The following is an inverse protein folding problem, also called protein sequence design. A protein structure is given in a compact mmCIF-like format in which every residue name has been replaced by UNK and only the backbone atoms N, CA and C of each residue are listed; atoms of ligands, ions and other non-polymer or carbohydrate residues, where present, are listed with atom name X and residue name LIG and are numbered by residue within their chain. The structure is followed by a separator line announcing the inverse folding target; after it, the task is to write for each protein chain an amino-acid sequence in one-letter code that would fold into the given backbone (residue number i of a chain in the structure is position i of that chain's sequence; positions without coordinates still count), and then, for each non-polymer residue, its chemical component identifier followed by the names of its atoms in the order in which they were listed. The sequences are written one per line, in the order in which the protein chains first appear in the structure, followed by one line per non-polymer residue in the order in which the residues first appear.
data_IF_571048304611
#
_entry.id   IF_571048304611
#
_cell.length_a   1.000
_cell.length_b   1.000
_cell.length_c   1.000
_cell.angle_alpha   90.00
_cell.angle_beta   90.00
_cell.angle_gamma   90.00
#
_symmetry.space_group_name_H-M   'P 1'
#
loop_
_entity.id
_entity.type
_entity.pdbx_description
1 polymer ?
#
# COMPACT_ATOMS: atom_id res chain seq x y z
N UNK A 1 -12.30 -66.52 4.58
CA UNK A 1 -10.65 -66.19 4.16
C UNK A 1 -10.22 -64.86 4.22
N UNK A 2 -9.99 -64.12 5.30
CA UNK A 2 -9.66 -63.17 5.80
C UNK A 2 -8.45 -62.17 4.98
N UNK A 3 -8.48 -62.01 4.24
CA UNK A 3 -7.34 -61.36 3.72
C UNK A 3 -6.46 -60.08 4.72
N UNK A 4 -5.41 -60.39 4.91
CA UNK A 4 -4.35 -59.77 5.64
C UNK A 4 -3.43 -59.29 5.01
N UNK A 5 -3.59 -57.73 5.64
CA UNK A 5 -2.20 -57.22 4.98
C UNK A 5 -0.67 -57.54 5.73
N UNK A 6 0.52 -56.53 5.74
CA UNK A 6 1.86 -57.34 5.76
C UNK A 6 2.06 -57.07 7.35
N UNK A 7 1.24 -56.51 7.85
CA UNK A 7 1.47 -56.06 9.16
C UNK A 7 0.26 -56.82 10.16
N UNK A 8 -0.24 -58.06 9.76
CA UNK A 8 -1.05 -58.70 10.18
C UNK A 8 -2.88 -58.05 10.62
N UNK A 9 -3.17 -57.26 10.38
CA UNK A 9 -4.33 -56.27 10.52
C UNK A 9 -5.30 -56.73 9.81
N UNK A 10 -6.42 -57.40 10.11
CA UNK A 10 -7.23 -57.74 9.07
C UNK A 10 -7.68 -56.36 8.18
N UNK A 11 -7.84 -55.91 6.72
CA UNK A 11 -8.23 -55.58 5.70
C UNK A 11 -9.16 -55.20 6.12
N UNK A 12 -10.14 -55.75 6.53
CA UNK A 12 -12.03 -54.90 6.35
C UNK A 12 -11.73 -54.30 8.17
N UNK A 13 -10.67 -54.33 8.88
CA UNK A 13 -10.91 -53.38 10.04
C UNK A 13 -10.13 -52.23 9.84
N UNK A 14 -8.94 -52.29 8.71
CA UNK A 14 -8.39 -50.99 8.54
C UNK A 14 -9.39 -49.85 7.59
N UNK A 15 -10.34 -50.55 6.53
CA UNK A 15 -11.40 -49.55 5.63
C UNK A 15 -12.28 -49.12 6.54
N UNK A 16 -12.88 -50.03 7.67
CA UNK A 16 -13.92 -49.45 8.54
C UNK A 16 -13.36 -48.52 9.26
N UNK A 17 -11.70 -48.60 9.94
CA UNK A 17 -10.79 -47.32 10.54
C UNK A 17 -11.06 -46.32 9.98
N UNK A 18 -10.77 -46.10 8.65
CA UNK A 18 -10.38 -45.19 7.55
C UNK A 18 -12.02 -44.26 7.21
N UNK A 19 -12.87 -45.34 6.99
CA UNK A 19 -14.09 -45.01 6.61
C UNK A 19 -14.98 -43.72 8.54
N UNK A 20 -14.46 -44.10 9.28
CA UNK A 20 -14.68 -43.68 10.13
C UNK A 20 -14.03 -42.20 10.78
N UNK A 21 -13.10 -42.64 10.54
CA UNK A 21 -11.96 -41.31 10.49
C UNK A 21 -12.38 -40.16 9.84
N UNK A 22 -12.42 -40.61 8.09
CA UNK A 22 -13.31 -39.23 7.04
C UNK A 22 -14.29 -38.80 7.49
N UNK A 23 -15.18 -39.59 7.71
CA UNK A 23 -16.25 -39.42 8.71
C UNK A 23 -16.18 -38.37 9.85
N UNK A 24 -15.25 -38.49 10.48
CA UNK A 24 -15.22 -37.93 11.56
C UNK A 24 -14.46 -36.85 11.39
N UNK A 25 -13.53 -36.75 10.59
CA UNK A 25 -12.77 -35.58 9.76
C UNK A 25 -13.55 -34.57 9.09
N UNK A 26 -14.43 -35.19 8.19
CA UNK A 26 -15.75 -34.57 7.62
C UNK A 26 -16.62 -33.74 8.64
N UNK A 27 -17.07 -34.17 9.29
CA UNK A 27 -18.04 -33.56 10.59
C UNK A 27 -17.14 -32.54 11.73
N UNK A 28 -15.75 -32.74 11.69
CA UNK A 28 -15.18 -31.55 12.12
C UNK A 28 -14.79 -30.55 11.20
N UNK A 29 -14.49 -30.53 9.79
CA UNK A 29 -14.39 -29.73 8.66
C UNK A 29 -15.75 -28.65 8.77
N UNK A 30 -16.52 -29.45 8.69
CA UNK A 30 -18.17 -28.79 9.10
C UNK A 30 -18.52 -28.17 10.21
N UNK A 31 -18.16 -28.46 10.95
CA UNK A 31 -18.03 -27.66 12.37
C UNK A 31 -17.25 -26.41 12.28
N UNK A 32 -15.79 -26.41 11.96
CA UNK A 32 -15.48 -25.46 11.58
C UNK A 32 -15.52 -24.08 10.66
N UNK A 33 -16.15 -24.83 9.45
CA UNK A 33 -17.05 -23.77 8.51
C UNK A 33 -18.12 -23.24 8.98
N UNK A 34 -18.72 -23.97 9.73
CA UNK A 34 -20.10 -23.29 10.72
C UNK A 34 -19.07 -22.13 11.38
N UNK A 35 -18.69 -22.65 12.37
CA UNK A 35 -18.19 -21.82 13.14
C UNK A 35 -17.12 -20.43 12.79
N UNK A 36 -16.94 -20.95 11.54
CA UNK A 36 -15.89 -19.55 10.00
C UNK A 36 -17.14 -18.67 9.65
N UNK A 37 -18.55 -19.04 9.71
CA UNK A 37 -19.66 -18.16 8.55
C UNK A 37 -20.44 -17.90 10.21
N UNK A 38 -20.38 -18.42 11.45
CA UNK A 38 -20.76 -17.89 12.78
C UNK A 38 -20.08 -16.49 12.87
N UNK A 39 -18.82 -16.23 12.69
CA UNK A 39 -17.83 -15.33 12.82
C UNK A 39 -18.30 -14.11 11.98
N UNK A 40 -19.14 -12.63 12.65
CA UNK A 40 -19.63 -12.28 11.21
C UNK A 40 -18.18 -11.52 10.63
N UNK A 41 -18.49 -11.53 9.40
CA UNK A 41 -17.26 -10.74 8.54
C UNK A 41 -16.54 -9.44 8.93
N UNK A 42 -16.99 -8.99 10.71
CA UNK A 42 -16.45 -8.05 11.58
C UNK A 42 -15.69 -8.86 13.03
N UNK A 43 -15.62 -9.91 12.96
CA UNK A 43 -15.14 -10.48 14.00
C UNK A 43 -13.31 -10.07 13.71
N UNK A 44 -12.86 -8.89 13.01
CA UNK A 44 -11.78 -8.37 13.10
C UNK A 44 -12.06 -7.24 13.93
N UNK A 45 -10.56 -6.65 14.43
CA UNK A 45 -10.86 -5.24 15.16
C UNK A 45 -11.60 -4.60 14.49
N UNK A 46 -11.66 -3.12 14.80
CA UNK A 46 -12.52 -1.72 14.21
C UNK A 46 -11.54 -1.41 13.06
N UNK A 47 -11.97 -0.95 12.53
CA UNK A 47 -11.24 -0.42 11.01
C UNK A 47 -10.83 0.96 11.45
N UNK A 48 -9.29 1.09 11.75
CA UNK A 48 -8.86 2.54 11.99
C UNK A 48 -8.09 3.48 10.50
N UNK A 49 -8.20 3.04 9.81
CA UNK A 49 -7.46 3.32 9.06
C UNK A 49 -8.30 4.00 7.43
N UNK A 50 -8.42 4.73 6.37
CA UNK A 50 -7.31 5.83 6.40
C UNK A 50 -8.11 6.51 7.49
N UNK A 51 -7.37 7.83 8.35
CA UNK A 51 -8.19 8.70 9.48
C UNK A 51 -8.97 9.53 9.04
N UNK A 52 -10.30 9.48 9.71
CA UNK A 52 -11.38 10.27 9.61
C UNK A 52 -11.17 11.89 9.24
N UNK A 53 -10.20 12.19 8.96
CA UNK A 53 -9.56 13.51 8.38
C UNK A 53 -9.58 13.94 7.06
N UNK A 54 -9.26 13.06 6.74
CA UNK A 54 -9.24 12.27 4.82
C UNK A 54 -10.62 12.29 4.57
N UNK A 55 -11.34 12.53 4.96
CA UNK A 55 -12.88 12.22 4.10
C UNK A 55 -13.32 11.06 3.34
N UNK A 56 -12.35 9.81 4.04
CA UNK A 56 -12.58 8.94 3.84
C UNK A 56 -13.33 7.61 5.19
N UNK A 57 -14.17 6.93 4.94
CA UNK A 57 -14.60 6.17 5.97
C UNK A 57 -13.20 5.48 6.39
N UNK A 58 -12.92 5.01 7.95
CA UNK A 58 -12.19 4.01 8.07
C UNK A 58 -12.87 2.80 7.18
N UNK A 59 -11.60 1.87 6.62
CA UNK A 59 -12.05 0.39 5.71
C UNK A 59 -11.54 -0.35 5.94
N UNK A 60 -10.15 -0.19 6.98
CA UNK A 60 -9.09 -1.27 6.95
C UNK A 60 -8.48 -1.29 8.62
N UNK A 61 -8.49 -2.25 9.19
CA UNK A 61 -7.71 -2.17 10.79
C UNK A 61 -6.26 -2.31 10.31
N UNK A 62 -5.36 -1.04 10.27
CA UNK A 62 -3.97 -1.37 9.90
C UNK A 62 -3.49 -1.36 11.05
N UNK A 63 -2.51 -2.53 11.62
CA UNK A 63 -1.48 -2.48 12.41
C UNK A 63 -0.30 -3.03 12.03
N UNK A 64 0.55 -2.10 11.99
CA UNK A 64 2.20 -2.61 11.39
C UNK A 64 2.69 -3.72 12.48
N UNK A 65 2.76 -3.37 13.67
CA UNK A 65 3.53 -4.10 14.85
C UNK A 65 2.82 -5.54 15.03
N UNK A 66 1.23 -5.74 14.82
CA UNK A 66 0.34 -7.07 15.06
C UNK A 66 0.42 -8.34 13.75
N UNK A 67 0.16 -7.04 12.26
CA UNK A 67 0.09 -7.95 11.26
C UNK A 67 1.13 -8.11 10.00
N UNK A 68 1.98 -7.49 10.36
CA UNK A 68 3.78 -6.68 9.59
C UNK A 68 4.03 -8.31 10.37
N UNK A 69 5.08 -8.85 9.46
CA UNK A 69 6.55 -9.31 9.76
C UNK A 69 7.37 -8.80 10.40
N UNK A 70 8.41 -8.89 11.48
CA UNK A 70 9.29 -8.07 11.96
C UNK A 70 10.59 -7.70 10.78
N UNK A 71 10.93 -8.27 10.17
CA UNK A 71 11.87 -7.78 8.98
C UNK A 71 10.99 -6.74 8.20
N UNK A 72 10.17 -6.59 7.99
CA UNK A 72 8.90 -5.35 7.37
C UNK A 72 8.49 -4.64 7.76
N UNK A 73 8.70 -4.33 8.96
CA UNK A 73 7.96 -3.18 10.04
C UNK A 73 8.90 -2.14 9.94
N UNK A 74 10.25 -2.51 9.78
CA UNK A 74 11.09 -0.97 9.02
C UNK A 74 10.61 -0.87 8.14
N UNK A 75 10.53 -1.48 6.64
CA UNK A 75 10.14 -0.30 5.76
C UNK A 75 8.58 -0.46 5.56
N UNK A 76 7.90 -0.97 6.27
CA UNK A 76 6.39 -0.15 6.32
C UNK A 76 6.33 0.66 6.94
N UNK A 77 6.93 1.10 7.96
CA UNK A 77 7.56 2.67 9.08
C UNK A 77 7.45 3.76 8.48
N UNK A 78 9.00 3.27 7.12
CA UNK A 78 9.43 4.34 6.27
C UNK A 78 8.63 4.49 5.10
N UNK A 79 7.06 3.50 4.66
CA UNK A 79 6.40 3.88 4.01
C UNK A 79 5.52 4.86 3.90
N UNK A 80 4.74 4.42 5.21
CA UNK A 80 3.58 5.30 6.09
C UNK A 80 4.51 6.61 5.81
N UNK A 81 5.71 7.02 6.70
CA UNK A 81 6.21 8.22 6.71
C UNK A 81 6.45 9.02 5.23
N UNK A 82 6.36 8.18 3.97
CA UNK A 82 6.57 8.76 3.02
C UNK A 82 5.28 9.27 2.29
N UNK A 83 4.25 8.41 2.76
CA UNK A 83 2.68 9.28 2.50
C UNK A 83 2.69 10.02 2.62
N UNK A 84 2.80 10.33 4.62
CA UNK A 84 2.24 11.51 4.95
C UNK A 84 3.36 13.14 4.57
N UNK A 85 4.16 12.76 4.00
CA UNK A 85 5.07 13.57 3.28
C UNK A 85 4.71 14.01 2.15
N UNK A 86 3.99 12.56 1.27
CA UNK A 86 3.34 13.50 -0.11
C UNK A 86 2.07 14.48 0.26
N UNK A 87 1.32 13.95 1.42
CA UNK A 87 -0.22 14.77 1.84
C UNK A 87 0.52 16.37 2.01
N UNK A 88 1.66 16.55 2.68
CA UNK A 88 1.82 17.80 3.01
C UNK A 88 3.12 18.07 1.98
N UNK A 89 3.21 17.71 1.11
CA UNK A 89 4.05 17.99 -0.51
C UNK A 89 2.93 18.86 -1.35
N UNK A 90 1.62 17.65 -1.11
CA UNK A 90 0.56 18.47 -1.82
C UNK A 90 -0.15 19.95 -1.61
N UNK A 91 -0.07 19.95 -0.15
CA UNK A 91 -0.54 21.12 0.80
C UNK A 91 0.40 21.93 0.45
N UNK A 92 1.83 21.93 0.68
CA UNK A 92 2.75 23.08 0.12
C UNK A 92 2.25 23.55 -1.11
N UNK A 93 2.30 22.64 -2.22
CA UNK A 93 2.11 23.08 -3.31
C UNK A 93 0.77 23.96 -3.72
N UNK A 94 -0.38 23.72 -2.94
CA UNK A 94 -1.37 24.36 -3.25
C UNK A 94 -1.48 25.92 -2.71
N UNK A 95 -0.13 25.88 -1.45
CA UNK A 95 -0.30 27.32 -0.71
C UNK A 95 1.05 27.67 -1.87
N UNK A 96 2.05 27.28 -2.52
CA UNK A 96 3.26 28.12 -3.49
C UNK A 96 1.69 28.50 -4.81
N UNK A 97 1.34 27.72 -5.07
CA UNK A 97 0.64 27.96 -6.35
C UNK A 97 -0.62 29.37 -5.84
N UNK A 98 -1.04 29.59 -4.41
CA UNK A 98 -1.52 30.52 -4.04
C UNK A 98 -0.80 31.88 -4.13
N UNK A 99 0.57 31.56 -3.62
CA UNK A 99 0.88 32.85 -3.23
C UNK A 99 1.43 33.31 -4.56
N UNK A 100 1.73 31.94 -5.72
CA UNK A 100 2.13 32.64 -7.54
C UNK A 100 0.59 33.38 -7.75
N UNK A 101 -0.35 32.60 -7.51
CA UNK A 101 -1.25 33.51 -8.04
C UNK A 101 -1.81 34.87 -7.09
N UNK A 102 -1.05 35.48 -6.19
CA UNK A 102 -1.67 36.38 -5.48
C UNK A 102 -0.82 37.78 -6.47
N UNK A 103 0.43 37.18 -6.80
CA UNK A 103 1.51 38.00 -7.44
C UNK A 103 1.43 37.92 -9.07
N UNK A 104 0.21 37.74 -9.90
CA UNK A 104 -0.07 38.00 -10.86
C UNK A 104 -0.15 36.15 -11.93
N UNK A 105 0.31 35.05 -11.14
CA UNK A 105 -0.29 34.24 -11.41
C UNK A 105 -1.40 33.40 -11.97
N UNK A 106 -1.24 32.18 -12.58
CA UNK A 106 -2.46 31.99 -13.56
C UNK A 106 -3.91 31.57 -12.55
N UNK A 107 -4.61 31.94 -12.48
CA UNK A 107 -6.02 31.12 -11.75
C UNK A 107 -6.49 29.51 -12.01
N UNK A 108 -6.08 29.08 -13.18
CA UNK A 108 -6.17 27.93 -14.01
C UNK A 108 -5.27 27.03 -13.16
N UNK A 109 -3.71 27.76 -13.62
CA UNK A 109 -2.53 26.85 -12.19
C UNK A 109 -2.79 26.74 -10.83
N UNK A 110 -4.07 27.95 -10.22
CA UNK A 110 -4.40 27.34 -9.00
C UNK A 110 -5.10 26.64 -8.64
N UNK A 111 -6.38 26.90 -9.82
CA UNK A 111 -7.56 25.60 -9.64
C UNK A 111 -7.24 24.47 -9.69
N UNK A 112 -6.24 24.05 -10.89
CA UNK A 112 -6.02 22.39 -11.16
C UNK A 112 -4.91 22.05 -9.79
N UNK A 113 -4.69 22.90 -8.83
CA UNK A 113 -3.24 22.22 -7.65
C UNK A 113 -4.63 21.72 -6.89
N UNK A 114 -5.40 22.02 -7.08
CA UNK A 114 -6.63 21.32 -6.20
C UNK A 114 -6.88 19.56 -6.63
N UNK A 115 -7.16 19.72 -7.70
CA UNK A 115 -6.79 18.13 -8.60
C UNK A 115 -6.57 17.43 -7.47
N UNK A 116 -4.99 17.76 -7.76
CA UNK A 116 -3.63 16.72 -6.64
C UNK A 116 -4.36 16.47 -5.46
N UNK A 117 -5.48 16.45 -4.82
CA UNK A 117 -5.63 16.38 -3.67
C UNK A 117 -6.46 14.94 -3.76
N UNK A 118 -6.81 14.59 -4.83
CA UNK A 118 -7.51 13.44 -4.90
C UNK A 118 -6.11 11.84 -5.17
N UNK A 119 -4.80 12.61 -5.31
CA UNK A 119 -3.89 11.78 -5.38
C UNK A 119 -3.52 11.54 -3.83
N UNK A 120 -3.81 11.67 -2.97
CA UNK A 120 -3.91 11.79 -1.75
C UNK A 120 -4.55 10.38 -1.22
N UNK A 121 -6.16 10.25 -1.72
CA UNK A 121 -6.91 8.46 -1.64
C UNK A 121 -6.14 7.93 -2.78
N UNK A 122 -5.94 8.45 -4.13
CA UNK A 122 -5.46 7.71 -5.09
C UNK A 122 -3.97 7.01 -4.65
N UNK A 123 -2.86 7.30 -4.20
CA UNK A 123 -1.41 7.21 -3.05
C UNK A 123 -2.09 6.06 -2.53
N UNK A 124 -2.56 6.20 -1.92
CA UNK A 124 -3.04 5.56 -0.56
C UNK A 124 -3.63 3.79 -1.20
N UNK A 125 -4.75 4.31 -2.04
CA UNK A 125 -5.06 2.67 -2.68
C UNK A 125 -4.33 1.88 -3.94
N UNK A 126 -3.49 2.54 -4.30
CA UNK A 126 -2.53 2.04 -5.78
C UNK A 126 -1.47 2.07 -5.10
N UNK A 127 -0.76 2.60 -4.19
CA UNK A 127 0.66 1.93 -3.63
C UNK A 127 0.73 1.46 -2.69
N UNK A 128 0.24 2.39 -1.52
CA UNK A 128 0.46 2.08 -0.05
C UNK A 128 -0.31 1.05 0.66
N UNK A 129 -1.65 0.48 0.33
CA UNK A 129 -2.00 -0.11 0.99
C UNK A 129 -1.61 -1.61 -0.08
N UNK A 130 -1.87 -1.69 -1.31
CA UNK A 130 -1.18 -3.02 -2.18
C UNK A 130 0.11 -3.24 -1.50
N UNK A 131 1.18 -2.35 -0.92
CA UNK A 131 2.45 -2.78 -0.65
C UNK A 131 2.12 -3.21 0.77
N UNK A 132 1.22 -2.77 2.04
CA UNK A 132 0.68 -3.10 3.12
C UNK A 132 0.11 -4.34 3.35
N UNK A 133 -0.85 -4.96 1.92
CA UNK A 133 -1.48 -5.92 1.69
C UNK A 133 -0.43 -7.49 1.04
N UNK A 134 0.64 -6.80 0.43
CA UNK A 134 1.64 -7.58 0.06
C UNK A 134 2.73 -8.39 1.02
N UNK A 135 2.63 -7.16 2.20
CA UNK A 135 3.28 -7.75 3.58
C UNK A 135 2.99 -8.41 4.11
N UNK A 136 1.70 -8.55 4.46
CA UNK A 136 0.58 -9.57 4.92
C UNK A 136 -0.06 -10.86 4.05
N UNK A 137 0.16 -10.60 3.14
CA UNK A 137 -0.11 -12.06 2.44
C UNK A 137 0.57 -12.54 2.16
N UNK A 138 1.46 -12.25 1.33
CA UNK A 138 2.74 -12.55 0.57
C UNK A 138 2.49 -13.65 -0.59
N UNK A 139 1.32 -12.66 -1.46
CA UNK A 139 1.27 -13.59 -2.72
C UNK A 139 1.68 -12.58 -3.77
N UNK A 140 2.27 -13.43 -4.64
CA UNK A 140 3.20 -12.86 -5.59
C UNK A 140 2.50 -11.76 -6.85
N UNK A 141 1.48 -12.55 -6.61
CA UNK A 141 0.20 -10.96 -7.71
C UNK A 141 0.21 -9.53 -7.00
N UNK A 142 0.12 -9.86 -5.65
CA UNK A 142 -0.01 -8.75 -5.12
C UNK A 142 1.61 -7.74 -5.14
N UNK A 143 2.73 -8.42 -4.94
CA UNK A 143 3.88 -8.01 -5.24
C UNK A 143 3.86 -7.03 -6.37
N UNK A 144 3.67 -7.75 -8.06
CA UNK A 144 3.31 -6.60 -8.78
C UNK A 144 2.27 -5.65 -9.37
N UNK A 145 1.22 -5.57 -8.65
CA UNK A 145 0.06 -4.44 -8.56
C UNK A 145 1.20 -3.41 -7.40
N UNK A 146 1.48 -4.00 -6.44
CA UNK A 146 2.19 -2.84 -5.36
C UNK A 146 3.39 -1.99 -5.84
N UNK A 147 4.34 -3.10 -6.81
CA UNK A 147 5.39 -2.48 -7.79
C UNK A 147 4.99 -1.69 -8.60
N UNK A 148 3.86 -2.14 -10.02
CA UNK A 148 3.35 -0.94 -10.59
C UNK A 148 2.81 0.31 -9.76
N UNK A 149 2.13 0.29 -8.94
CA UNK A 149 1.79 1.31 -8.44
C UNK A 149 2.75 2.07 -7.58
N UNK A 150 3.70 1.58 -7.22
CA UNK A 150 4.91 2.61 -6.72
C UNK A 150 5.53 3.04 -7.89
N UNK A 151 5.34 2.69 -8.94
CA UNK A 151 6.25 3.00 -10.31
C UNK A 151 5.06 4.11 -10.99
N UNK A 152 3.67 4.16 -11.38
CA UNK A 152 2.68 5.07 -10.87
C UNK A 152 2.98 6.28 -9.80
N UNK A 153 3.19 6.19 -8.81
CA UNK A 153 3.54 7.53 -7.66
C UNK A 153 4.95 7.94 -8.35
N UNK A 154 6.18 7.15 -8.48
CA UNK A 154 7.19 7.60 -8.81
C UNK A 154 6.89 8.78 -10.26
N UNK A 155 6.04 8.41 -10.97
CA UNK A 155 6.20 8.93 -12.43
C UNK A 155 4.87 9.97 -11.73
N UNK A 156 4.17 10.06 -11.06
CA UNK A 156 3.45 11.07 -10.76
C UNK A 156 4.49 12.37 -9.60
N UNK A 157 5.19 11.86 -8.84
CA UNK A 157 6.38 12.51 -8.11
C UNK A 157 7.32 13.25 -8.93
N UNK A 158 7.60 12.41 -10.39
CA UNK A 158 8.80 13.36 -11.38
C UNK A 158 7.38 14.45 -12.02
N UNK A 159 6.34 14.04 -12.56
CA UNK A 159 5.68 14.84 -12.86
C UNK A 159 5.19 16.58 -12.50
N UNK A 160 4.73 16.09 -11.19
CA UNK A 160 5.04 17.30 -9.92
C UNK A 160 6.74 18.28 -9.71
N UNK A 161 7.32 17.19 -9.93
CA UNK A 161 8.71 18.19 -9.60
C UNK A 161 9.30 18.49 -10.81
N UNK A 162 8.31 18.26 -12.15
CA UNK A 162 8.98 19.06 -13.76
C UNK A 162 7.98 20.51 -13.81
N UNK A 163 6.88 20.36 -13.59
CA UNK A 163 5.65 21.27 -12.72
C UNK A 163 5.64 21.90 -14.10
N UNK A 164 4.63 21.46 -15.05
CA UNK A 164 4.29 21.88 -16.74
C UNK A 164 3.25 23.26 -16.19
N UNK A 165 3.75 24.55 -16.91
CA UNK A 165 2.50 25.93 -16.76
C UNK A 165 1.44 25.30 -17.09
N UNK A 166 0.37 25.93 -16.15
CA UNK A 166 -1.05 25.73 -16.27
C UNK A 166 -1.71 23.94 -15.93
N UNK A 167 -0.82 23.30 -15.39
CA UNK A 167 -0.60 21.87 -15.16
C UNK A 167 -0.70 21.44 -13.33
N UNK A 168 -1.31 22.96 -12.64
CA UNK A 168 -1.17 22.53 -11.10
C UNK A 168 0.33 22.43 -10.08
N UNK A 169 1.13 21.90 -10.57
CA UNK A 169 2.39 21.38 -9.96
C UNK A 169 3.37 22.69 -10.22
N UNK A 170 3.93 23.26 -8.90
CA UNK A 170 4.78 24.41 -8.68
C UNK A 170 6.65 23.56 -8.99
N UNK A 171 6.90 23.03 -9.78
CA UNK A 171 7.93 22.27 -9.90
C UNK A 171 9.09 23.34 -10.59
N UNK A 172 10.11 22.72 -10.83
CA UNK A 172 11.32 23.03 -11.78
C UNK A 172 11.13 24.59 -12.80
N UNK A 173 10.01 24.12 -13.13
CA UNK A 173 9.59 25.12 -14.92
C UNK A 173 9.04 26.14 -13.99
N UNK A 174 7.79 26.02 -13.27
CA UNK A 174 7.24 27.09 -12.56
C UNK A 174 8.13 27.67 -12.10
N UNK A 175 9.57 27.21 -11.33
CA UNK A 175 10.54 28.20 -10.18
C UNK A 175 10.93 28.85 -11.38
N UNK A 176 11.73 28.68 -12.60
CA UNK A 176 12.44 29.48 -13.89
C UNK A 176 10.75 30.94 -14.10
N UNK A 177 9.97 30.17 -14.12
CA UNK A 177 8.86 31.16 -15.12
C UNK A 177 8.50 32.29 -14.15
N UNK A 178 8.59 32.05 -12.70
CA UNK A 178 8.36 33.49 -11.39
C UNK A 178 9.49 34.51 -11.54
N UNK A 179 8.58 35.70 -11.50
CA UNK A 179 8.70 36.85 -11.51
C UNK A 179 9.06 37.17 -10.17
N UNK A 180 8.72 37.27 -9.43
CA UNK A 180 8.63 37.52 -7.84
C UNK A 180 9.34 37.18 -7.20
N UNK A 181 10.50 37.29 -6.22
CA UNK A 181 11.36 36.83 -5.63
C UNK A 181 10.72 35.94 -4.68
N UNK A 182 9.72 36.02 -4.03
CA UNK A 182 9.31 35.28 -3.19
C UNK A 182 8.42 34.02 -3.47
N UNK A 183 7.74 34.06 -4.49
CA UNK A 183 7.09 32.85 -5.02
C UNK A 183 8.11 32.02 -6.28
N UNK A 184 9.30 32.61 -6.64
CA UNK A 184 10.89 32.21 -6.93
C UNK A 184 11.28 31.33 -5.98
N UNK A 185 11.41 31.85 -4.78
CA UNK A 185 12.07 31.16 -3.78
C UNK A 185 11.36 30.06 -2.97
N UNK A 186 9.79 29.56 -3.08
CA UNK A 186 8.79 28.99 -2.90
C UNK A 186 8.59 27.79 -3.72
N UNK A 187 9.19 28.03 -4.73
CA UNK A 187 8.61 27.35 -5.89
C UNK A 187 10.37 26.20 -6.21
N UNK A 188 11.10 27.12 -5.76
CA UNK A 188 12.40 26.13 -5.76
C UNK A 188 12.47 25.07 -4.62
N UNK A 189 12.02 25.64 -3.35
CA UNK A 189 11.64 24.88 -2.10
C UNK A 189 10.90 23.18 -2.77
N UNK A 190 9.33 23.75 -3.22
CA UNK A 190 8.61 22.62 -4.16
C UNK A 190 9.54 21.62 -4.61
N UNK A 191 9.90 22.76 -5.89
CA UNK A 191 11.02 21.37 -6.63
C UNK A 191 11.38 20.63 -6.39
N UNK A 192 12.18 21.21 -5.12
CA UNK A 192 13.12 20.34 -4.78
C UNK A 192 12.67 18.92 -3.17
N UNK A 193 11.92 19.34 -3.04
CA UNK A 193 10.83 18.37 -2.03
C UNK A 193 10.32 17.40 -3.14
N UNK A 194 9.80 18.04 -4.29
CA UNK A 194 9.49 16.75 -5.03
C UNK A 194 10.34 16.06 -5.49
N UNK A 195 11.70 16.74 -6.34
CA UNK A 195 12.41 15.98 -6.64
C UNK A 195 13.04 14.86 -5.12
N UNK A 196 13.29 15.17 -3.87
CA UNK A 196 13.62 14.33 -2.63
C UNK A 196 12.52 12.94 -2.61
N UNK A 197 11.30 13.71 -2.59
CA UNK A 197 10.11 12.53 -2.72
C UNK A 197 10.13 11.38 -3.44
N UNK A 198 10.59 11.52 -4.73
CA UNK A 198 10.44 10.84 -6.22
C UNK A 198 11.73 10.52 -5.91
N UNK A 199 12.82 10.53 -5.21
CA UNK A 199 14.06 9.75 -4.66
C UNK A 199 13.91 8.88 -3.83
N UNK A 200 13.49 9.60 -3.22
CA UNK A 200 12.96 8.20 -1.61
C UNK A 200 11.99 7.41 -1.86
N UNK A 201 11.33 7.41 -2.23
CA UNK A 201 9.99 6.53 -3.13
C UNK A 201 10.70 5.59 -4.24
N UNK A 202 11.48 5.75 -4.91
CA UNK A 202 12.29 5.09 -5.82
C UNK A 202 13.44 4.41 -5.12
N UNK A 203 14.26 4.68 -3.79
CA UNK A 203 14.49 4.05 -3.14
C UNK A 203 14.04 2.54 -2.91
N UNK A 204 12.99 3.31 -1.50
CA UNK A 204 12.20 2.11 -1.28
C UNK A 204 11.28 0.97 -2.28
N UNK A 205 11.07 1.69 -3.53
CA UNK A 205 10.64 0.71 -4.42
C UNK A 205 11.83 -0.38 -5.01
N UNK A 206 12.81 0.17 -4.68
CA UNK A 206 14.22 -0.66 -5.38
C UNK A 206 14.52 -1.46 -4.07
N UNK A 207 14.23 -1.03 -2.92
CA UNK A 207 14.26 -2.03 -1.71
C UNK A 207 13.14 -3.03 -1.52
N UNK A 208 12.01 -2.70 -1.94
CA UNK A 208 10.66 -3.58 -1.91
C UNK A 208 11.07 -4.60 -3.20
N UNK A 209 11.77 -4.38 -4.17
CA UNK A 209 11.80 -5.32 -5.55
C UNK A 209 13.09 -6.39 -4.42
N UNK A 210 13.93 -6.25 -3.85
CA UNK A 210 14.84 -6.83 -3.25
C UNK A 210 14.55 -7.72 -2.17
N UNK A 211 13.51 -7.01 -1.40
CA UNK A 211 13.35 -7.95 -0.52
C UNK A 211 12.82 -9.54 -0.40
N UNK A 212 13.59 -10.39 0.02
CA UNK A 212 12.91 -12.07 -0.41
C UNK A 212 11.28 -11.71 0.59
N UNK A 213 10.53 -11.85 -0.72
CA UNK A 213 9.30 -12.32 -0.13
C UNK A 213 8.90 -13.61 -0.25
N UNK A 214 8.22 -14.52 0.85
CA UNK A 214 8.73 -16.51 1.02
C UNK A 214 8.62 -16.89 0.51
N UNK A 215 9.48 -17.68 -0.36
CA UNK A 215 9.35 -18.91 -0.87
C UNK A 215 10.34 -19.83 -1.03
N UNK A 216 10.90 -20.15 0.34
CA UNK A 216 11.97 -21.06 1.49
C UNK A 216 11.48 -21.77 1.85
N UNK A 217 10.04 -21.47 2.73
CA UNK A 217 10.03 -23.10 3.45
C UNK A 217 9.12 -24.11 2.71
N UNK A 218 9.66 -24.20 1.34
CA UNK A 218 9.29 -25.53 0.30
C UNK A 218 10.84 -26.17 0.09
N UNK A 219 11.51 -25.92 0.83
CA UNK A 219 13.26 -26.15 0.53
C UNK A 219 13.72 -27.21 1.73
N UNK A 220 12.52 -27.09 2.80
CA UNK A 220 12.74 -27.73 4.24
C UNK A 220 12.30 -29.26 4.08
N UNK A 221 11.78 -29.59 3.61
CA UNK A 221 10.69 -31.24 3.09
C UNK A 221 11.79 -31.71 2.04
#
# INVERSE_FOLDING_TARGET
MALQDADGVPINLTLSMVSEKEAELAKRREDIRRMQNRLPASAGPEPNFPPRFMCVKPIVYHNIKEQVPVPLQSFMNALIVVYFVLVALISYNITVALVCLIFGGGLIHFGVSFVYLLGIPGAFIVWYYNVYLCAVDELRSRRLVACVGLWVGIILDVWMAVGVPGLGGCGWIMALLERNMLGFLLSIICASLWSLHALTLFSLTIKFMRMPIGIDNSAAE
#
